data_IF_983621955301
#
_entry.id   IF_983621955301
#
_cell.length_a   1.000
_cell.length_b   1.000
_cell.length_c   1.000
_cell.angle_alpha   90.00
_cell.angle_beta   90.00
_cell.angle_gamma   90.00
#
_symmetry.space_group_name_H-M   'P 1'
#
loop_
_entity.id
_entity.type
_entity.pdbx_description
1 polymer ?
#
# COMPACT_ATOMS: atom_id res chain seq x y z
N UNK A 1 7.50 5.08 37.16
CA UNK A 1 7.93 4.21 35.82
C UNK A 1 7.13 4.71 34.50
N UNK A 2 7.49 5.39 33.43
CA UNK A 2 6.92 5.80 32.29
C UNK A 2 5.80 5.57 31.30
N UNK A 3 4.77 6.23 31.67
CA UNK A 3 3.48 5.71 30.56
C UNK A 3 3.69 5.88 29.23
N UNK A 4 3.59 4.64 28.69
CA UNK A 4 3.72 4.25 27.32
C UNK A 4 2.04 5.06 26.54
N UNK A 5 2.29 6.43 26.25
CA UNK A 5 1.32 6.77 25.97
C UNK A 5 1.19 6.06 24.53
N UNK A 6 0.04 5.81 24.07
CA UNK A 6 -0.37 4.81 22.99
C UNK A 6 -0.89 6.12 22.53
N UNK A 7 0.05 6.26 21.58
CA UNK A 7 -0.44 7.41 20.40
C UNK A 7 -0.83 6.34 18.95
N UNK A 8 -2.47 6.07 19.15
CA UNK A 8 -3.69 5.24 18.52
C UNK A 8 -3.52 6.75 17.74
N UNK A 9 -3.01 6.80 16.52
CA UNK A 9 -3.46 7.80 15.60
C UNK A 9 -4.68 7.50 14.46
N UNK A 10 -5.66 8.14 14.78
CA UNK A 10 -6.99 7.96 14.41
C UNK A 10 -6.52 8.22 12.74
N UNK A 11 -6.49 7.47 11.80
CA UNK A 11 -6.91 8.03 10.31
C UNK A 11 -8.31 7.27 10.00
N UNK A 12 -9.56 8.55 10.35
CA UNK A 12 -10.30 8.15 9.67
C UNK A 12 -10.77 8.17 8.34
N UNK A 13 -10.44 6.89 7.26
CA UNK A 13 -11.07 6.96 5.84
C UNK A 13 -12.23 5.92 5.65
N UNK A 14 -12.94 6.54 5.99
CA UNK A 14 -14.03 6.18 5.04
C UNK A 14 -14.39 6.11 3.24
N UNK A 15 -14.29 5.43 3.10
CA UNK A 15 -14.98 5.44 1.26
C UNK A 15 -13.60 4.76 0.26
N UNK A 16 -13.38 4.20 -0.51
CA UNK A 16 -14.61 3.80 -1.50
C UNK A 16 -14.42 2.58 -2.59
N UNK A 17 -14.86 1.65 -2.07
CA UNK A 17 -14.49 0.75 -3.60
C UNK A 17 -15.19 1.17 -4.79
N UNK A 18 -14.15 0.93 -5.59
CA UNK A 18 -14.53 1.72 -7.02
C UNK A 18 -13.50 0.27 -7.94
N UNK A 19 -14.28 -0.42 -8.83
CA UNK A 19 -13.30 -1.28 -9.55
C UNK A 19 -13.51 -0.08 -10.78
N UNK A 20 -12.02 -0.21 -11.24
CA UNK A 20 -12.04 0.71 -12.06
C UNK A 20 -11.43 -0.18 -13.43
N UNK A 21 -13.01 -0.36 -13.98
CA UNK A 21 -12.74 -1.01 -15.25
C UNK A 21 -12.45 -0.53 -16.44
N UNK A 22 -11.02 -0.68 -17.06
CA UNK A 22 -11.50 -0.44 -18.46
C UNK A 22 -10.47 0.55 -19.32
N UNK A 23 -9.64 0.22 -19.99
CA UNK A 23 -8.69 0.99 -21.01
C UNK A 23 -7.57 1.74 -21.09
N UNK A 24 -6.82 1.96 -20.69
CA UNK A 24 -5.24 2.48 -21.21
C UNK A 24 -4.47 2.29 -22.36
N UNK A 25 -3.87 2.44 -23.15
CA UNK A 25 -3.08 2.00 -24.40
C UNK A 25 -1.72 2.79 -24.20
N UNK A 26 -0.43 1.85 -23.84
CA UNK A 26 0.65 2.11 -24.38
C UNK A 26 1.08 3.32 -23.93
N UNK A 27 1.02 3.72 -22.89
CA UNK A 27 1.51 4.68 -21.87
C UNK A 27 1.80 4.22 -20.57
N UNK A 28 1.50 2.86 -20.72
CA UNK A 28 0.64 2.25 -19.17
C UNK A 28 1.90 1.69 -18.90
N UNK A 29 2.94 1.69 -18.83
CA UNK A 29 4.03 0.46 -18.17
C UNK A 29 4.37 0.43 -17.20
N UNK A 30 4.37 2.26 -16.49
CA UNK A 30 4.60 2.80 -15.75
C UNK A 30 3.82 3.40 -14.70
N UNK A 31 2.52 3.48 -14.99
CA UNK A 31 1.39 3.61 -13.97
C UNK A 31 0.66 1.87 -13.87
N UNK A 32 1.08 0.85 -14.44
CA UNK A 32 0.44 -0.05 -13.90
C UNK A 32 1.54 -0.56 -13.26
N UNK A 33 3.24 -0.43 -14.00
CA UNK A 33 3.87 -0.80 -12.66
C UNK A 33 3.91 -0.29 -11.21
N UNK A 34 3.71 0.75 -11.22
CA UNK A 34 3.25 1.47 -10.19
C UNK A 34 1.85 0.94 -9.09
N UNK A 35 0.98 0.72 -9.95
CA UNK A 35 -0.62 0.15 -9.19
C UNK A 35 -0.24 -1.28 -9.20
N UNK A 36 0.40 -1.96 -9.49
CA UNK A 36 0.89 -3.20 -8.86
C UNK A 36 1.46 -3.66 -7.47
N UNK A 37 2.96 -2.32 -7.58
CA UNK A 37 3.25 -2.36 -6.40
C UNK A 37 2.40 -2.00 -5.24
N UNK A 38 1.98 -0.64 -5.76
CA UNK A 38 1.03 -0.49 -4.81
C UNK A 38 -0.36 -1.58 -3.70
N UNK A 39 -0.66 -1.89 -5.01
CA UNK A 39 -1.87 -3.13 -4.81
C UNK A 39 -1.00 -4.48 -3.71
N UNK A 40 0.52 -4.77 -4.29
CA UNK A 40 1.36 -5.84 -3.62
C UNK A 40 1.63 -4.98 -2.19
N UNK A 41 2.33 -4.02 -1.81
CA UNK A 41 2.34 -3.49 -0.72
C UNK A 41 1.04 -2.93 0.68
N UNK A 42 -0.11 -2.54 -0.08
CA UNK A 42 -1.29 -3.18 0.84
C UNK A 42 -1.47 -4.10 1.01
N UNK A 43 -1.57 -5.33 0.31
CA UNK A 43 -1.76 -6.62 0.66
C UNK A 43 -0.67 -7.12 1.93
N UNK A 44 0.77 -6.47 1.12
CA UNK A 44 1.59 -6.62 2.79
C UNK A 44 1.49 -6.16 4.22
N UNK A 45 0.91 -4.47 3.76
CA UNK A 45 0.34 -4.05 5.12
C UNK A 45 -0.54 -4.56 5.51
N UNK A 46 -1.84 -4.98 4.90
CA UNK A 46 -2.49 -5.82 5.46
C UNK A 46 -2.44 -7.28 6.37
N UNK A 47 -1.60 -7.92 5.71
CA UNK A 47 -0.89 -9.22 6.46
C UNK A 47 -0.29 -9.05 7.73
N UNK A 48 0.27 -7.56 8.05
CA UNK A 48 1.05 -6.98 8.84
C UNK A 48 -0.14 -6.26 9.71
N UNK A 49 -1.62 -6.38 9.68
CA UNK A 49 -2.53 -5.29 10.27
C UNK A 49 -2.04 -3.70 10.38
N UNK A 50 -1.02 -2.93 9.18
CA UNK A 50 -1.43 -1.79 8.55
C UNK A 50 -0.59 -1.08 9.99
N UNK A 51 0.27 -1.95 10.71
CA UNK A 51 1.80 -1.28 11.61
C UNK A 51 2.47 -0.36 10.77
N UNK A 52 2.31 1.26 11.73
CA UNK A 52 2.91 2.42 11.16
C UNK A 52 4.36 2.00 11.32
N UNK A 53 5.23 2.52 10.28
CA UNK A 53 6.74 2.59 10.40
C UNK A 53 7.09 1.74 9.49
N UNK A 54 6.18 0.64 8.61
CA UNK A 54 6.79 -0.39 7.66
C UNK A 54 5.97 -0.10 6.37
N UNK A 55 5.35 1.40 5.80
CA UNK A 55 4.89 1.38 4.55
C UNK A 55 5.36 1.38 3.70
N UNK A 56 7.17 2.25 4.00
CA UNK A 56 7.77 2.08 3.02
C UNK A 56 8.81 0.51 2.83
N UNK A 57 8.41 -0.14 3.82
CA UNK A 57 9.55 -1.36 3.97
C UNK A 57 9.03 -2.44 2.91
N UNK A 58 7.21 -2.28 2.90
CA UNK A 58 6.43 -3.00 2.45
C UNK A 58 6.45 -2.64 1.19
N UNK A 59 6.22 -0.86 0.70
CA UNK A 59 6.91 -0.82 -0.82
C UNK A 59 7.91 -1.22 -1.59
N UNK A 60 8.92 -1.68 -0.79
CA UNK A 60 10.52 -1.81 -1.63
C UNK A 60 10.39 -3.13 -1.65
N UNK A 61 9.31 -3.89 -0.72
CA UNK A 61 9.60 -5.40 -0.55
C UNK A 61 8.08 -5.55 -1.72
N UNK A 62 7.38 -5.13 -2.45
CA UNK A 62 6.75 -5.32 -3.27
C UNK A 62 6.79 -4.69 -4.75
N UNK A 63 8.01 -3.58 -4.82
CA UNK A 63 9.10 -2.86 -5.60
C UNK A 63 9.73 -4.04 -6.30
N UNK A 64 10.45 -5.18 -4.85
CA UNK A 64 11.24 -5.95 -5.50
C UNK A 64 10.91 -7.50 -6.08
N UNK A 65 9.86 -7.67 -5.75
CA UNK A 65 8.82 -9.03 -6.29
C UNK A 65 8.61 -7.95 -7.70
N UNK A 66 8.14 -7.60 -8.28
CA UNK A 66 7.43 -7.13 -9.26
C UNK A 66 8.68 -6.62 -10.18
N UNK A 67 10.12 -6.86 -9.84
CA UNK A 67 11.41 -6.44 -10.97
C UNK A 67 12.04 -8.11 -10.96
N UNK A 68 11.46 -9.09 -10.09
CA UNK A 68 12.01 -10.32 -10.79
C UNK A 68 11.35 -11.00 -11.63
#
# INVERSE_FOLDING_TARGET
>A
MESIKSLTKNTSSRKKAMPLSGEVSNGQNSEDHISRIAVSAYYKAQARGFQPGHELDDWLAAEAEEKQ
#
